data_IF_705702320330
#
_entry.id   IF_705702320330
#
_cell.length_a   1.000
_cell.length_b   1.000
_cell.length_c   1.000
_cell.angle_alpha   90.00
_cell.angle_beta   90.00
_cell.angle_gamma   90.00
#
_symmetry.space_group_name_H-M   'P 1'
#
loop_
_entity.id
_entity.type
_entity.pdbx_description
1 polymer ?
#
# COMPACT_ATOMS: atom_id res chain seq x y z
N UNK A 1 2.37 -8.57 10.31
CA UNK A 1 2.02 -7.73 10.82
C UNK A 1 2.12 -6.17 9.80
N UNK A 2 1.03 -5.80 9.00
CA UNK A 2 0.67 -4.71 8.02
C UNK A 2 0.81 -3.70 8.87
N UNK A 3 2.43 -3.01 9.00
CA UNK A 3 1.94 -1.87 9.21
C UNK A 3 1.78 -0.63 7.79
N UNK A 4 0.55 -0.82 8.66
CA UNK A 4 0.22 0.32 7.53
C UNK A 4 0.00 1.87 7.96
N UNK A 5 0.66 2.47 7.37
CA UNK A 5 0.58 4.11 6.98
C UNK A 5 -0.18 4.43 6.64
N UNK A 6 -1.33 4.24 7.30
CA UNK A 6 -2.84 5.45 7.03
C UNK A 6 -2.51 6.57 7.30
N UNK A 7 -1.39 7.48 6.30
CA UNK A 7 -1.43 8.67 6.26
C UNK A 7 -3.03 9.44 5.36
N UNK A 8 -3.96 9.91 5.71
CA UNK A 8 -5.27 10.56 4.71
C UNK A 8 -4.62 11.55 4.00
N UNK A 9 -4.37 11.38 2.77
CA UNK A 9 -3.85 12.06 2.13
C UNK A 9 -4.77 12.55 1.12
N UNK A 10 -5.81 13.47 1.69
CA UNK A 10 -7.22 14.35 1.15
C UNK A 10 -6.57 14.96 -0.27
N UNK A 11 -6.86 14.14 -1.19
CA UNK A 11 -6.46 15.29 -2.66
C UNK A 11 -7.93 16.39 -2.72
N UNK A 12 -7.03 17.47 -2.60
CA UNK A 12 -7.76 18.68 -3.13
C UNK A 12 -7.54 18.84 -4.17
N UNK A 13 -8.63 19.28 -5.41
CA UNK A 13 -8.45 19.96 -6.62
C UNK A 13 -9.08 21.30 -5.95
N UNK A 14 -8.33 22.33 -6.67
CA UNK A 14 -8.58 23.86 -6.91
C UNK A 14 -9.80 24.07 -7.07
N UNK A 15 -10.95 23.49 -6.56
CA UNK A 15 -12.08 23.41 -5.68
C UNK A 15 -12.37 22.21 -4.92
N UNK A 16 -13.17 22.70 -3.68
CA UNK A 16 -13.52 22.75 -2.77
C UNK A 16 -13.99 21.28 -2.23
N UNK A 17 -14.21 20.05 -3.45
CA UNK A 17 -14.39 18.61 -3.38
C UNK A 17 -12.94 17.44 -3.26
N UNK A 18 -12.99 16.65 -2.36
CA UNK A 18 -12.09 15.78 -2.26
C UNK A 18 -12.42 14.87 -3.29
N UNK A 19 -11.38 14.57 -4.58
CA UNK A 19 -11.60 13.76 -5.08
C UNK A 19 -11.54 11.80 -4.90
N UNK A 20 -10.64 11.73 -3.67
CA UNK A 20 -10.35 10.49 -3.43
C UNK A 20 -9.80 10.56 -1.72
N UNK A 21 -10.20 9.22 -1.08
CA UNK A 21 -9.50 8.55 -0.50
C UNK A 21 -8.66 7.49 -0.26
N UNK A 22 -7.67 7.91 0.02
CA UNK A 22 -6.09 6.58 -0.32
C UNK A 22 -5.60 6.06 0.78
N UNK A 23 -5.22 4.60 0.60
CA UNK A 23 -4.78 3.53 1.71
C UNK A 23 -3.49 3.18 1.03
N UNK A 24 -2.33 3.31 1.36
CA UNK A 24 -0.87 2.33 0.85
C UNK A 24 -0.36 1.49 2.11
N UNK A 25 -0.39 0.27 1.35
CA UNK A 25 0.75 -0.76 2.16
C UNK A 25 1.40 -1.82 1.64
N UNK A 26 2.26 -2.20 2.15
CA UNK A 26 3.15 -3.37 1.66
C UNK A 26 1.77 -4.79 1.96
N UNK A 27 1.42 -5.71 1.27
CA UNK A 27 0.31 -6.65 1.73
C UNK A 27 1.50 -8.17 1.69
N UNK A 28 1.34 -9.06 1.94
CA UNK A 28 1.38 -10.66 1.86
C UNK A 28 3.04 -10.50 1.04
N UNK A 29 4.29 -10.95 1.92
CA UNK A 29 5.17 -11.28 1.22
C UNK A 29 4.83 -12.95 1.60
N UNK A 30 5.45 -13.82 0.83
CA UNK A 30 5.13 -15.08 1.02
C UNK A 30 7.48 -15.64 1.74
N UNK A 31 7.52 -14.87 1.61
CA UNK A 31 9.38 -14.66 1.52
C UNK A 31 10.23 -14.26 0.21
N UNK A 32 9.41 -14.31 -0.68
CA UNK A 32 9.99 -14.46 -2.07
C UNK A 32 9.41 -13.74 -2.90
N UNK A 33 8.37 -12.81 -3.02
CA UNK A 33 7.67 -11.94 -3.23
C UNK A 33 7.31 -11.30 -2.45
N UNK A 34 7.21 -9.81 -2.48
CA UNK A 34 6.19 -8.52 -2.13
C UNK A 34 5.07 -8.08 -3.06
N UNK A 35 3.97 -7.24 -2.10
CA UNK A 35 2.94 -7.10 -3.72
C UNK A 35 2.79 -5.80 -2.31
N UNK A 36 2.38 -4.81 -3.61
CA UNK A 36 2.27 -3.11 -3.03
C UNK A 36 0.99 -2.41 -3.01
N UNK A 37 0.36 -2.39 -2.28
CA UNK A 37 -1.07 -2.08 -2.71
C UNK A 37 -1.23 -1.03 -2.30
N UNK A 38 -2.01 -0.08 -3.21
CA UNK A 38 -2.88 0.87 -3.19
C UNK A 38 -4.34 1.13 -3.12
N UNK A 39 -5.14 1.96 -2.36
CA UNK A 39 -6.48 1.42 -2.69
C UNK A 39 -6.83 2.91 -2.55
N UNK A 40 -7.84 3.22 -3.14
CA UNK A 40 -8.53 4.34 -3.52
C UNK A 40 -9.65 4.19 -3.06
N UNK A 41 -10.29 5.17 -2.75
CA UNK A 41 -11.76 5.29 -2.66
C UNK A 41 -11.92 6.60 -3.32
N UNK A 42 -12.72 6.53 -4.48
CA UNK A 42 -13.78 7.35 -5.31
C UNK A 42 -14.57 8.18 -4.97
N UNK A 43 -14.51 9.43 -4.92
CA UNK A 43 -16.09 10.14 -5.15
C UNK A 43 -15.90 9.88 -6.66
N UNK A 44 -18.05 10.53 -6.78
CA UNK A 44 -18.45 10.59 -8.47
C UNK A 44 -17.32 11.10 -9.17
N UNK A 45 -16.98 12.20 -8.57
CA UNK A 45 -16.13 13.37 -9.53
C UNK A 45 -14.86 12.80 -9.95
N UNK A 46 -14.41 11.53 -8.90
CA UNK A 46 -13.26 11.16 -8.90
C UNK A 46 -13.15 9.99 -9.42
N UNK A 47 -14.08 9.57 -9.81
CA UNK A 47 -14.24 8.22 -10.60
C UNK A 47 -14.25 8.82 -12.39
N UNK A 48 -14.85 9.83 -12.48
CA UNK A 48 -14.41 10.94 -14.25
C UNK A 48 -13.23 11.03 -14.38
N UNK A 49 -11.85 10.76 -13.42
CA UNK A 49 -10.62 11.32 -13.63
C UNK A 49 -9.84 10.43 -13.09
N UNK A 50 -10.27 8.83 -13.06
CA UNK A 50 -9.25 8.02 -13.14
C UNK A 50 -8.15 7.92 -13.34
N UNK A 51 -7.16 8.23 -14.56
CA UNK A 51 -5.99 8.04 -15.34
C UNK A 51 -5.90 9.52 -14.83
N UNK A 52 -6.02 10.73 -14.54
CA UNK A 52 -5.77 11.58 -13.95
C UNK A 52 -5.29 11.39 -12.54
N UNK A 53 -5.52 10.38 -11.38
CA UNK A 53 -5.29 10.00 -10.46
C UNK A 53 -3.72 9.08 -10.62
N UNK A 54 -4.03 8.19 -11.51
CA UNK A 54 -3.71 6.96 -12.07
C UNK A 54 -1.77 8.20 -12.26
N UNK A 55 -1.74 8.91 -13.10
CA UNK A 55 -0.98 9.71 -13.60
C UNK A 55 -0.23 10.99 -11.66
N UNK A 56 -0.95 10.93 -11.38
CA UNK A 56 -0.50 11.71 -10.21
C UNK A 56 0.29 10.32 -9.08
N UNK A 57 -0.71 9.63 -8.64
CA UNK A 57 -0.06 8.02 -8.17
C UNK A 57 1.32 8.10 -8.48
N UNK A 58 1.79 8.23 -10.03
CA UNK A 58 3.41 7.73 -10.36
C UNK A 58 4.13 9.16 -10.10
N UNK A 59 3.59 10.36 -10.66
CA UNK A 59 3.92 11.66 -10.42
C UNK A 59 4.80 11.40 -8.69
N UNK A 60 3.78 10.94 -8.22
CA UNK A 60 4.63 11.22 -6.68
C UNK A 60 5.39 10.00 -6.35
N UNK A 61 5.30 8.66 -6.79
CA UNK A 61 6.28 7.77 -7.08
C UNK A 61 7.58 8.68 -7.27
N UNK A 62 7.52 8.93 -8.40
CA UNK A 62 8.97 9.75 -9.30
C UNK A 62 9.48 10.52 -8.03
N UNK A 63 8.43 11.80 -7.79
CA UNK A 63 9.23 12.36 -6.53
C UNK A 63 9.87 11.58 -5.88
N UNK A 64 9.35 10.72 -4.94
CA UNK A 64 10.25 9.88 -3.97
C UNK A 64 11.23 9.55 -4.12
N UNK A 65 11.50 9.00 -5.57
CA UNK A 65 12.42 8.74 -6.34
C UNK A 65 13.77 9.66 -6.42
N UNK A 66 13.27 10.88 -6.85
CA UNK A 66 13.86 11.80 -7.30
C UNK A 66 14.71 12.71 -5.64
N UNK A 67 13.61 12.63 -4.68
CA UNK A 67 14.25 13.07 -3.12
C UNK A 67 14.74 12.18 -2.47
N UNK A 68 14.80 10.70 -2.44
CA UNK A 68 15.59 9.85 -1.98
C UNK A 68 14.95 9.29 -1.09
N UNK A 69 15.63 7.92 -0.26
CA UNK A 69 15.01 8.02 1.16
C UNK A 69 15.59 8.44 2.39
N UNK A 70 14.96 9.46 3.01
CA UNK A 70 15.21 9.89 4.00
C UNK A 70 15.34 9.00 5.04
N UNK A 71 16.79 9.00 6.00
CA UNK A 71 16.86 8.01 7.10
C UNK A 71 16.33 8.48 8.39
N UNK A 72 15.33 9.74 8.86
CA UNK A 72 14.95 10.02 9.45
C UNK A 72 13.23 9.01 9.66
N UNK A 73 12.96 9.04 8.31
CA UNK A 73 11.85 8.48 8.55
C UNK A 73 11.73 6.75 9.04
N UNK A 74 13.10 6.14 9.02
CA UNK A 74 13.07 5.10 8.86
C UNK A 74 12.74 4.91 10.41
N UNK A 75 14.26 6.32 11.05
CA UNK A 75 14.09 5.74 12.63
C UNK A 75 12.89 6.33 13.53
N UNK A 76 12.33 7.24 12.91
CA UNK A 76 10.55 7.34 13.25
C UNK A 76 10.01 5.74 13.38
N UNK A 77 9.95 5.25 12.56
CA UNK A 77 8.89 3.89 12.32
C UNK A 77 9.87 3.17 13.13
N UNK A 78 11.01 2.78 13.42
CA UNK A 78 11.33 2.00 13.91
C UNK A 78 10.94 2.32 15.68
N UNK A 79 11.15 3.47 15.77
CA UNK A 79 10.89 4.26 17.40
C UNK A 79 9.40 3.75 17.97
N UNK A 80 8.27 3.82 16.51
CA UNK A 80 7.23 3.86 16.74
C UNK A 80 6.84 2.18 16.66
N UNK A 81 7.90 1.51 15.64
CA UNK A 81 7.54 -0.25 16.08
C UNK A 81 8.03 -0.67 17.74
N UNK A 82 9.40 -0.35 18.00
CA UNK A 82 9.97 -0.33 19.06
C UNK A 82 8.96 0.25 20.48
N UNK A 83 8.00 0.93 20.35
CA UNK A 83 6.85 1.72 21.27
C UNK A 83 6.22 0.62 21.07
N UNK A 84 5.27 0.08 20.01
CA UNK A 84 3.71 -0.65 19.76
C UNK A 84 4.39 -1.73 20.70
N UNK A 85 5.57 -2.41 20.50
CA UNK A 85 6.29 -3.63 20.94
C UNK A 85 6.29 -3.50 22.82
N UNK A 86 6.79 -2.27 23.10
CA UNK A 86 6.82 -2.14 24.58
C UNK A 86 5.69 -2.21 24.82
N UNK A 87 4.45 -1.23 24.67
CA UNK A 87 3.41 -1.41 24.99
C UNK A 87 2.19 -1.69 24.44
N UNK A 88 2.36 -2.96 23.97
CA UNK A 88 1.07 -3.63 23.41
C UNK A 88 0.36 -4.52 24.27
N UNK A 89 -0.92 -4.44 24.33
CA UNK A 89 -1.71 -5.38 25.04
C UNK A 89 -1.94 -6.64 24.56
N UNK A 90 -1.90 -7.29 25.29
CA UNK A 90 -2.59 -8.37 24.92
C UNK A 90 -3.44 -9.10 24.69
N UNK A 91 -3.41 -9.47 23.57
CA UNK A 91 -5.14 -9.82 22.80
C UNK A 91 -6.18 -10.99 23.70
N UNK A 92 -6.94 -11.72 22.65
CA UNK A 92 -7.77 -12.84 23.41
C UNK A 92 -6.16 -13.74 23.63
N UNK A 93 -6.58 -15.22 24.17
CA UNK A 93 -5.26 -15.63 24.11
C UNK A 93 -5.31 -17.18 22.78
N UNK A 94 -5.69 -17.21 22.19
CA UNK A 94 -6.41 -17.98 20.65
C UNK A 94 -5.65 -17.29 20.07
N UNK A 95 -5.96 -15.72 19.55
CA UNK A 95 -5.39 -14.98 18.97
C UNK A 95 -3.53 -14.88 18.85
N UNK A 96 -3.06 -14.57 20.69
CA UNK A 96 -2.12 -14.67 20.81
C UNK A 96 -1.34 -15.92 20.19
N UNK A 97 -1.66 -16.95 20.39
CA UNK A 97 -1.34 -18.47 20.17
C UNK A 97 -1.17 -18.45 18.70
N UNK A 98 -2.19 -18.40 17.82
CA UNK A 98 -2.26 -17.73 16.25
C UNK A 98 -0.64 -17.32 15.85
N UNK A 99 -0.65 -15.86 16.25
CA UNK A 99 0.11 -15.10 16.12
C UNK A 99 1.75 -15.84 16.35
N UNK A 100 1.38 -16.01 17.48
CA UNK A 100 3.13 -16.86 17.95
C UNK A 100 3.29 -17.87 16.93
N UNK A 101 2.50 -18.79 16.88
CA UNK A 101 2.78 -19.85 15.74
C UNK A 101 2.90 -19.80 14.74
N UNK A 102 2.09 -18.90 14.14
CA UNK A 102 2.88 -17.95 12.98
C UNK A 102 4.15 -17.34 12.78
N UNK A 103 4.43 -16.50 13.55
CA UNK A 103 5.73 -16.18 13.42
C UNK A 103 7.00 -17.51 13.85
N UNK A 104 6.92 -18.44 14.56
CA UNK A 104 7.65 -19.46 14.48
C UNK A 104 7.87 -20.38 12.92
N UNK A 105 6.93 -20.00 12.11
CA UNK A 105 7.16 -20.64 11.24
C UNK A 105 8.42 -19.31 9.97
N UNK A 106 8.61 -18.26 10.43
CA UNK A 106 9.16 -17.27 10.06
C UNK A 106 10.43 -17.01 10.63
N UNK A 107 10.37 -17.31 12.32
CA UNK A 107 11.58 -16.21 13.11
C UNK A 107 12.21 -17.58 14.18
N UNK A 108 13.12 -17.87 14.59
CA UNK A 108 13.50 -18.19 15.76
C UNK A 108 13.11 -18.27 16.88
N UNK A 109 12.88 -19.30 17.69
CA UNK A 109 11.76 -19.30 18.53
C UNK A 109 12.63 -18.34 19.90
N UNK A 110 13.76 -17.69 20.00
CA UNK A 110 14.13 -16.93 20.98
C UNK A 110 13.32 -15.14 20.46
N UNK A 111 13.12 -15.11 19.31
CA UNK A 111 13.07 -14.00 18.37
C UNK A 111 11.10 -13.84 18.18
N UNK A 112 10.54 -14.57 18.94
CA UNK A 112 9.22 -14.77 18.41
C UNK A 112 8.63 -13.97 18.19
N UNK A 113 8.86 -13.30 19.10
CA UNK A 113 7.46 -11.90 19.84
C UNK A 113 8.10 -10.86 19.58
N UNK A 114 9.04 -10.46 19.48
CA UNK A 114 9.90 -9.27 18.86
C UNK A 114 9.98 -9.39 17.45
N UNK A 115 10.26 -10.18 16.83
CA UNK A 115 11.08 -10.06 15.48
C UNK A 115 9.99 -9.41 14.82
N UNK A 116 8.89 -9.79 14.46
CA UNK A 116 7.93 -8.44 13.79
C UNK A 116 7.83 -7.47 14.10
N UNK A 117 8.55 -7.02 15.09
CA UNK A 117 8.69 -5.27 15.22
C UNK A 117 10.22 -5.09 15.17
N UNK A 118 11.35 -5.91 14.98
CA UNK A 118 12.54 -5.10 15.02
C UNK A 118 12.53 -4.53 13.58
N UNK A 119 13.55 -3.75 13.69
CA UNK A 119 14.42 -2.87 12.51
C UNK A 119 15.62 -2.76 12.65
N UNK A 120 16.39 -4.04 11.77
CA UNK A 120 17.82 -3.93 12.23
C UNK A 120 18.69 -2.68 11.48
N UNK A 121 18.49 -2.21 10.56
CA UNK A 121 19.07 -1.20 10.09
C UNK A 121 17.98 -0.66 8.90
N UNK A 122 18.31 0.38 7.77
CA UNK A 122 18.20 0.92 6.71
C UNK A 122 18.65 -0.21 5.55
N UNK A 123 18.20 -0.98 4.50
CA UNK A 123 18.67 -1.00 3.27
C UNK A 123 18.36 -0.19 2.64
N UNK A 124 19.05 0.61 2.48
CA UNK A 124 19.04 1.73 1.26
C UNK A 124 18.89 0.92 -0.44
N UNK A 125 19.86 -0.10 -0.76
CA UNK A 125 19.57 -0.69 -2.14
C UNK A 125 18.08 -1.32 -2.21
N UNK A 126 18.05 -2.09 -1.01
CA UNK A 126 17.09 -2.88 -1.24
C UNK A 126 15.39 -2.19 -1.55
N UNK A 127 15.96 -0.98 -0.58
CA UNK A 127 14.50 0.16 -0.72
C UNK A 127 14.17 0.34 -1.84
N UNK A 128 15.56 0.99 -2.94
CA UNK A 128 15.17 1.34 -3.83
C UNK A 128 15.01 0.22 -4.73
N UNK A 129 15.38 -1.02 -4.69
CA UNK A 129 14.85 -1.96 -6.24
C UNK A 129 13.61 -2.15 -5.92
N UNK A 130 12.82 -1.80 -4.22
CA UNK A 130 11.00 -1.93 -4.52
C UNK A 130 11.11 -0.51 -5.28
N UNK A 131 11.76 0.43 -4.96
CA UNK A 131 11.14 1.79 -5.57
C UNK A 131 10.98 1.19 -6.73
N UNK A 132 12.14 0.97 -7.39
CA UNK A 132 12.25 0.60 -9.25
C UNK A 132 10.98 0.12 -9.64
N UNK A 133 10.71 -1.54 -9.17
CA UNK A 133 9.83 -2.02 -9.12
C UNK A 133 8.05 -1.33 -9.43
N UNK A 134 8.11 -0.63 -8.43
CA UNK A 134 6.77 0.61 -9.10
C UNK A 134 6.56 1.26 -10.45
N UNK A 135 6.63 0.53 -11.13
CA UNK A 135 6.20 1.28 -12.50
C UNK A 135 4.58 0.70 -12.96
N UNK A 136 4.16 1.29 -14.11
CA UNK A 136 3.18 0.91 -14.61
C UNK A 136 2.64 -0.34 -15.46
N UNK A 137 4.58 -0.30 -16.44
CA UNK A 137 4.35 -2.15 -16.81
C UNK A 137 4.37 -3.43 -15.58
N UNK A 138 4.63 -3.12 -14.48
CA UNK A 138 4.19 -3.58 -13.13
C UNK A 138 3.14 -3.45 -11.70
N UNK A 139 2.14 -2.76 -12.82
CA UNK A 139 1.11 -2.60 -12.10
C UNK A 139 -0.32 -3.49 -12.91
N UNK A 140 -0.82 -4.34 -11.40
CA UNK A 140 -2.48 -4.54 -12.48
C UNK A 140 -3.37 -3.80 -11.30
N UNK A 141 -4.19 -3.23 -11.96
CA UNK A 141 -5.37 -2.09 -11.68
C UNK A 141 -6.83 -3.10 -11.47
N UNK A 142 -7.33 -2.77 -10.60
CA UNK A 142 -8.74 -3.25 -10.20
C UNK A 142 -9.24 -1.78 -10.12
N UNK A 143 -10.71 -1.45 -10.96
CA UNK A 143 -11.76 -0.68 -10.65
C UNK A 143 -12.93 -1.60 -10.52
N UNK A 144 -13.34 -1.34 -9.21
CA UNK A 144 -15.16 -1.66 -9.11
C UNK A 144 -15.93 -0.74 -8.96
N UNK A 145 -16.83 -0.76 -9.52
CA UNK A 145 -18.14 0.40 -9.80
C UNK A 145 -19.09 -0.77 -9.65
N UNK A 146 -20.53 0.09 -9.55
CA UNK A 146 -21.81 -0.51 -10.45
C UNK A 146 -22.20 -0.70 -11.10
N UNK A 147 -21.96 0.41 -11.99
CA UNK A 147 -22.04 0.52 -13.64
C UNK A 147 -21.16 0.16 -14.62
N UNK A 148 -19.74 -0.84 -14.08
CA UNK A 148 -18.76 -1.62 -14.84
C UNK A 148 -19.47 -1.90 -15.89
N UNK A 149 -19.52 -1.94 -17.38
CA UNK A 149 -19.17 -3.10 -18.62
C UNK A 149 -18.61 -4.42 -18.07
N UNK A 150 -19.39 -5.68 -18.07
CA UNK A 150 -18.62 -6.71 -18.44
C UNK A 150 -18.69 -7.51 -19.38
N UNK A 151 -18.14 -8.49 -19.71
CA UNK A 151 -18.50 -9.89 -20.87
C UNK A 151 -17.90 -11.13 -20.19
N UNK A 152 -17.52 -11.02 -19.14
CA UNK A 152 -17.01 -12.46 -18.42
C UNK A 152 -17.56 -12.88 -16.97
N UNK A 153 -18.08 -13.73 -16.61
CA UNK A 153 -18.42 -14.07 -15.07
C UNK A 153 -18.14 -14.92 -14.33
N UNK A 154 -17.62 -14.68 -13.19
CA UNK A 154 -16.68 -15.60 -12.30
C UNK A 154 -17.43 -17.31 -12.19
N UNK A 155 -16.93 -18.02 -12.32
CA UNK A 155 -18.16 -19.24 -12.19
C UNK A 155 -18.19 -19.63 -10.63
N UNK A 156 -17.50 -19.51 -9.42
CA UNK A 156 -17.62 -19.54 -8.45
C UNK A 156 -18.56 -18.91 -7.52
N UNK A 157 -18.16 -17.27 -7.68
CA UNK A 157 -19.29 -16.00 -7.09
C UNK A 157 -20.00 -15.39 -8.09
N UNK A 158 -20.12 -15.84 -9.31
CA UNK A 158 -21.05 -14.80 -10.76
C UNK A 158 -20.87 -13.41 -10.51
N UNK A 159 -19.25 -13.19 -10.14
CA UNK A 159 -18.82 -11.80 -10.14
C UNK A 159 -19.07 -11.70 -11.58
N UNK A 160 -19.24 -10.43 -12.32
CA UNK A 160 -19.09 -9.64 -13.12
C UNK A 160 -17.74 -8.56 -13.14
N UNK A 161 -17.14 -9.59 -14.78
CA UNK A 161 -15.70 -8.54 -14.95
C UNK A 161 -15.22 -8.25 -16.34
N UNK A 162 -14.54 -7.40 -16.65
CA UNK A 162 -13.61 -7.47 -18.06
C UNK A 162 -12.50 -7.32 -17.63
N UNK A 163 -11.94 -7.57 -18.43
CA UNK A 163 -10.38 -7.58 -18.43
C UNK A 163 -9.81 -6.30 -19.57
N UNK A 164 -9.60 -5.11 -19.59
CA UNK A 164 -8.85 -4.18 -20.50
C UNK A 164 -7.33 -3.99 -20.44
N UNK A 165 -7.00 -3.70 -21.66
CA UNK A 165 -5.62 -3.14 -21.71
C UNK A 165 -5.53 -2.00 -20.55
N UNK A 166 -4.34 -1.87 -20.14
CA UNK A 166 -4.11 -0.68 -19.29
C UNK A 166 -4.10 0.47 -20.48
N UNK A 167 -4.56 1.87 -20.21
CA UNK A 167 -5.06 3.06 -20.39
C UNK A 167 -4.07 3.85 -20.47
N UNK A 168 -3.75 4.89 -21.60
CA UNK A 168 -2.92 5.47 -21.53
C UNK A 168 -3.07 6.80 -20.51
N UNK A 169 -2.18 7.04 -20.02
CA UNK A 169 -1.80 8.44 -19.51
C UNK A 169 -2.62 9.73 -18.92
N UNK A 170 -2.89 10.14 -18.11
CA UNK A 170 -3.70 11.16 -17.62
C UNK A 170 -2.95 12.49 -17.29
N UNK A 171 -3.20 13.06 -17.17
CA UNK A 171 -2.58 14.46 -16.30
C UNK A 171 -2.28 14.13 -14.99
N UNK A 172 -0.62 14.63 -14.38
CA UNK A 172 -0.74 14.22 -12.53
C UNK A 172 -1.76 15.76 -12.70
N UNK A 173 -2.30 15.79 -10.95
CA UNK A 173 -2.86 16.64 -10.50
C UNK A 173 -2.32 17.86 -9.92
N UNK A 174 -2.28 19.23 -10.08
CA UNK A 174 -1.46 19.96 -9.30
C UNK A 174 -2.13 20.14 -8.45
N UNK A 175 -0.90 20.81 -6.72
CA UNK A 175 -1.32 20.98 -5.91
C UNK A 175 -1.74 20.36 -4.78
N UNK A 176 -1.12 18.93 -4.90
CA UNK A 176 -0.70 17.61 -4.31
C UNK A 176 0.20 17.88 -3.19
N UNK A 177 0.40 18.40 -1.83
CA UNK A 177 1.33 17.91 -1.00
C UNK A 177 1.64 17.12 -0.58
N UNK A 178 2.69 16.74 -1.02
CA UNK A 178 3.14 15.07 -0.66
C UNK A 178 3.64 15.29 0.99
#
# INVERSE_FOLDING_TARGET
PSVGIRRRCNARSAGTESLLHLSAGVGRGDGNEALFTVSISLTPAGAERLDDIEATLFAAIEQIRADGLAEWRYDEQKSLSEQAFRFQQHGAPQQEATRLSMNLSRYPVEDVQYAAYRMDGMDSERQQRYLDALTQDNMLRFYSAPDVESDTVSPWFNTQWKEQPPTATGQALSGLAL
#
